data_IF_482322318201
#
_entry.id   IF_482322318201
#
_cell.length_a   1.000
_cell.length_b   1.000
_cell.length_c   1.000
_cell.angle_alpha   90.00
_cell.angle_beta   90.00
_cell.angle_gamma   90.00
#
_symmetry.space_group_name_H-M   'P 1'
#
loop_
_entity.id
_entity.type
_entity.pdbx_description
1 polymer ?
#
# COMPACT_ATOMS: atom_id res chain seq x y z
N UNK A 1 1.63 -4.06 14.62
CA UNK A 1 0.74 -4.22 13.19
C UNK A 1 -0.91 -3.02 13.64
N UNK A 2 -0.88 -2.27 12.31
CA UNK A 2 -1.70 -1.09 12.25
C UNK A 2 -2.93 -1.32 12.05
N UNK A 3 -3.27 -2.42 11.56
CA UNK A 3 -5.09 -2.92 10.72
C UNK A 3 -5.12 -3.71 11.76
N UNK A 4 -4.65 -4.54 13.10
CA UNK A 4 -5.04 -5.05 14.16
C UNK A 4 -6.19 -5.03 14.95
N UNK A 5 -7.27 -5.85 15.00
CA UNK A 5 -8.33 -5.39 15.77
C UNK A 5 -8.11 -4.75 16.98
N UNK A 6 -8.94 -3.63 17.34
CA UNK A 6 -8.57 -2.99 18.70
C UNK A 6 -7.61 -1.75 18.45
N UNK A 7 -6.41 -2.00 17.58
CA UNK A 7 -5.67 -0.64 17.06
C UNK A 7 -5.81 0.95 16.82
N UNK A 8 -5.35 1.68 16.88
CA UNK A 8 -5.50 3.49 16.68
C UNK A 8 -6.18 3.10 14.67
N UNK A 9 -5.05 2.42 14.18
CA UNK A 9 -5.58 2.43 12.62
C UNK A 9 -6.44 2.16 12.32
N UNK A 10 -7.07 0.69 13.20
CA UNK A 10 -8.14 -0.09 13.09
C UNK A 10 -9.36 0.50 13.03
N UNK A 11 -9.49 1.26 14.11
CA UNK A 11 -10.42 2.42 14.42
C UNK A 11 -10.87 3.41 13.98
N UNK A 12 -9.55 3.84 13.07
CA UNK A 12 -10.08 5.29 12.14
C UNK A 12 -10.41 5.04 10.99
N UNK A 13 -10.14 3.36 10.53
CA UNK A 13 -10.53 2.58 9.54
C UNK A 13 -11.85 2.17 9.29
N UNK A 14 -12.60 1.78 10.55
CA UNK A 14 -13.62 1.37 10.78
C UNK A 14 -14.64 2.89 11.13
N UNK A 15 -14.29 3.67 11.34
CA UNK A 15 -14.93 5.13 11.72
C UNK A 15 -15.62 5.68 10.39
N UNK A 16 -14.70 5.23 9.13
CA UNK A 16 -14.12 6.15 7.89
C UNK A 16 -14.99 5.30 6.75
N UNK A 17 -14.99 3.37 6.96
CA UNK A 17 -14.95 2.95 5.81
C UNK A 17 -16.19 2.50 6.32
N UNK A 18 -17.04 2.20 7.58
CA UNK A 18 -17.87 1.28 8.21
C UNK A 18 -17.56 0.37 8.52
N UNK A 19 -18.53 -0.73 9.00
CA UNK A 19 -18.34 -1.99 9.49
C UNK A 19 -18.33 -2.94 8.48
N UNK A 20 -18.83 -2.22 7.13
CA UNK A 20 -18.69 -3.73 6.08
C UNK A 20 -17.40 -4.28 5.21
N UNK A 21 -16.20 -3.47 5.98
CA UNK A 21 -15.02 -3.85 5.92
C UNK A 21 -14.24 -4.83 6.77
N UNK A 22 -15.45 -5.60 7.45
CA UNK A 22 -14.74 -5.93 8.69
C UNK A 22 -14.98 -7.56 8.20
N UNK A 23 -14.60 -8.79 8.57
CA UNK A 23 -14.89 -10.34 8.53
C UNK A 23 -15.77 -10.51 9.77
N UNK A 24 -16.51 -11.26 10.07
CA UNK A 24 -17.28 -11.81 11.04
C UNK A 24 -15.87 -11.84 12.36
N UNK A 25 -14.64 -12.18 11.93
CA UNK A 25 -14.10 -12.16 13.42
C UNK A 25 -13.50 -10.71 13.95
N UNK A 26 -13.84 -9.86 12.98
CA UNK A 26 -13.98 -8.03 13.46
C UNK A 26 -12.35 -7.80 12.52
N UNK A 27 -11.84 -8.96 12.02
CA UNK A 27 -10.64 -8.00 11.41
C UNK A 27 -10.85 -7.61 10.05
N UNK A 28 -10.08 -6.73 9.12
CA UNK A 28 -9.70 -6.20 8.16
C UNK A 28 -10.17 -6.92 6.93
N UNK A 29 -11.17 -6.88 6.08
CA UNK A 29 -11.81 -7.37 4.76
C UNK A 29 -10.23 -6.63 4.00
N UNK A 30 -9.02 -7.07 3.86
CA UNK A 30 -8.18 -6.55 2.83
C UNK A 30 -8.56 -6.73 1.61
N UNK A 31 -9.47 -7.32 0.71
CA UNK A 31 -9.76 -7.54 -0.52
C UNK A 31 -10.73 -6.97 -0.89
N UNK A 32 -11.78 -6.64 0.31
CA UNK A 32 -12.75 -5.61 0.37
C UNK A 32 -12.56 -4.05 0.34
N UNK A 33 -11.57 -4.01 1.27
CA UNK A 33 -11.27 -2.75 1.66
C UNK A 33 -10.73 -2.55 -0.01
N UNK A 34 -9.90 -3.14 -0.36
CA UNK A 34 -9.04 -3.11 -1.46
C UNK A 34 -10.13 -2.73 -2.47
N UNK A 35 -10.93 -3.25 -2.96
CA UNK A 35 -12.00 -3.32 -3.91
C UNK A 35 -12.70 -1.62 -3.46
N UNK A 36 -12.92 -1.44 -2.29
CA UNK A 36 -13.74 -0.08 -1.88
C UNK A 36 -12.14 1.24 -2.87
N UNK A 37 -11.24 0.96 -2.62
CA UNK A 37 -10.37 2.38 -2.14
C UNK A 37 -9.57 1.86 -3.61
N UNK A 38 -8.98 1.19 -4.54
CA UNK A 38 -9.03 1.06 -5.85
C UNK A 38 -9.85 1.47 -7.01
N UNK A 39 -11.15 1.56 -6.71
CA UNK A 39 -12.62 1.63 -7.18
C UNK A 39 -12.14 3.08 -7.62
N UNK A 40 -12.19 3.97 -6.33
CA UNK A 40 -12.48 5.37 -5.54
C UNK A 40 -11.40 6.65 -5.21
N UNK A 41 -10.58 6.79 -6.24
CA UNK A 41 -9.44 8.30 -5.85
C UNK A 41 -9.67 8.68 -4.36
N UNK A 42 -10.79 9.64 -3.73
CA UNK A 42 -11.32 9.78 -3.10
C UNK A 42 -10.76 8.89 -1.73
N UNK A 43 -11.55 7.65 -1.97
CA UNK A 43 -11.83 6.65 -0.85
C UNK A 43 -10.03 6.91 -0.71
N UNK A 44 -9.41 6.25 -1.87
CA UNK A 44 -7.83 5.91 -1.59
C UNK A 44 -6.79 6.77 -1.37
N UNK A 45 -7.17 8.26 -1.45
CA UNK A 45 -6.78 9.26 -0.71
C UNK A 45 -6.64 9.48 0.89
N UNK A 46 -8.20 9.29 1.44
CA UNK A 46 -8.88 9.01 2.63
C UNK A 46 -7.87 7.96 3.24
N UNK A 47 -7.82 6.91 2.62
CA UNK A 47 -6.87 5.53 3.18
C UNK A 47 -5.38 5.91 3.36
N UNK A 48 -4.68 6.62 2.74
CA UNK A 48 -3.71 6.82 2.55
C UNK A 48 -3.33 8.12 3.79
N UNK A 49 -4.58 9.27 3.92
CA UNK A 49 -3.76 10.31 5.18
C UNK A 49 -4.46 9.52 6.51
N UNK A 50 -5.27 8.78 6.26
CA UNK A 50 -5.23 8.21 8.03
C UNK A 50 -4.27 7.12 8.21
N UNK A 51 -3.78 6.15 7.62
CA UNK A 51 -2.37 5.23 7.43
C UNK A 51 -0.87 6.19 7.39
N UNK A 52 -0.97 7.25 7.09
CA UNK A 52 0.03 7.74 6.69
C UNK A 52 0.98 8.05 7.80
N UNK A 53 0.57 8.52 9.03
CA UNK A 53 1.18 9.12 10.47
C UNK A 53 1.81 7.30 10.92
N UNK A 54 0.65 6.18 11.10
CA UNK A 54 1.18 4.78 11.49
C UNK A 54 2.13 4.46 10.72
N UNK A 55 2.21 4.20 9.59
CA UNK A 55 3.30 3.84 8.48
C UNK A 55 4.63 4.86 8.46
N UNK A 56 4.79 5.85 8.23
CA UNK A 56 5.91 6.65 8.69
C UNK A 56 6.39 6.56 9.83
N UNK A 57 5.87 6.35 10.95
CA UNK A 57 6.09 6.34 12.62
C UNK A 57 7.03 5.04 12.52
N UNK A 58 6.01 4.21 11.89
CA UNK A 58 7.13 2.44 12.15
C UNK A 58 8.38 2.00 10.96
N UNK A 59 8.35 3.07 9.76
CA UNK A 59 9.37 2.87 8.86
C UNK A 59 10.27 3.69 9.46
N UNK A 60 10.11 4.81 10.17
CA UNK A 60 11.68 5.89 11.07
C UNK A 60 11.96 5.06 12.18
N UNK A 61 10.96 4.22 13.26
CA UNK A 61 11.81 3.40 14.13
C UNK A 61 12.13 2.26 13.92
N UNK A 62 12.17 1.68 12.56
CA UNK A 62 12.59 0.18 12.32
C UNK A 62 14.30 0.95 11.45
N UNK A 63 14.12 2.03 10.74
CA UNK A 63 15.43 2.54 10.22
C UNK A 63 16.29 3.02 11.44
N UNK A 64 15.75 3.39 12.49
CA UNK A 64 16.67 3.87 13.51
C UNK A 64 17.38 2.50 14.33
N UNK A 65 16.39 1.58 14.29
CA UNK A 65 16.83 0.50 14.76
C UNK A 65 18.04 -0.55 14.01
N UNK A 66 17.68 -0.04 12.71
CA UNK A 66 18.47 -1.02 11.74
C UNK A 66 19.88 -0.23 11.95
N UNK A 67 20.11 1.20 11.87
CA UNK A 67 21.02 2.06 11.95
C UNK A 67 22.25 1.56 13.12
N UNK A 68 21.31 1.50 14.35
CA UNK A 68 22.03 0.92 15.51
C UNK A 68 22.80 0.04 15.17
N UNK A 69 22.14 -1.31 14.49
CA UNK A 69 22.81 -2.36 14.29
C UNK A 69 23.94 -2.58 13.10
N UNK A 70 23.79 -1.21 12.42
CA UNK A 70 25.16 -1.02 11.49
C UNK A 70 24.58 -1.40 10.29
N UNK A 71 23.09 -2.00 10.20
CA UNK A 71 22.57 -2.37 8.90
C UNK A 71 22.44 -1.48 7.75
N UNK A 72 23.01 -1.78 6.26
CA UNK A 72 22.27 -1.37 5.23
C UNK A 72 20.83 -1.04 4.99
N UNK A 73 20.00 -0.40 4.87
CA UNK A 73 18.48 -0.19 4.55
C UNK A 73 18.17 0.27 3.40
N UNK A 74 17.73 -0.92 3.13
CA UNK A 74 16.79 -1.07 1.32
C UNK A 74 15.37 -0.30 2.35
N UNK A 75 14.94 0.94 1.66
CA UNK A 75 13.46 2.13 1.57
C UNK A 75 12.50 1.29 0.82
N UNK A 76 11.19 0.88 0.46
CA UNK A 76 10.84 0.41 -0.55
C UNK A 76 9.37 1.79 -0.13
N UNK A 77 9.54 2.68 -1.03
CA UNK A 77 8.86 3.64 -1.80
C UNK A 77 8.71 4.62 -1.27
N UNK A 78 8.39 6.09 -1.89
CA UNK A 78 8.42 7.29 -1.38
C UNK A 78 9.22 8.41 -0.65
N UNK A 79 10.24 7.34 -0.25
CA UNK A 79 11.68 8.09 -0.19
C UNK A 79 12.13 8.71 -1.52
N UNK A 80 12.24 8.56 -2.08
CA UNK A 80 13.43 8.96 -3.83
C UNK A 80 13.78 10.08 -3.27
N UNK A 81 13.51 11.23 -2.45
CA UNK A 81 14.11 12.76 -2.23
C UNK A 81 15.42 12.46 -1.02
N UNK A 82 15.31 11.09 -0.06
CA UNK A 82 16.09 10.57 1.04
C UNK A 82 16.78 9.61 0.47
N UNK A 83 16.35 8.66 -0.01
CA UNK A 83 17.62 7.26 -0.49
C UNK A 83 17.80 7.52 -1.74
N UNK A 84 19.44 6.89 -2.42
CA UNK A 84 19.79 7.03 -3.00
C UNK A 84 20.89 5.83 -3.45
N UNK A 85 21.29 4.81 -4.45
CA UNK A 85 20.72 5.22 -5.74
C UNK A 85 18.68 4.46 -5.30
N UNK A 86 18.27 5.03 -6.78
CA UNK A 86 16.70 4.72 -6.77
C UNK A 86 16.89 3.92 -8.03
N UNK A 87 16.34 2.47 -7.61
CA UNK A 87 16.21 1.15 -8.18
C UNK A 87 14.91 1.00 -8.74
N UNK A 88 14.86 0.49 -9.66
CA UNK A 88 13.06 0.42 -10.65
C UNK A 88 13.17 -0.64 -11.20
N UNK A 89 12.14 -1.77 -11.10
CA UNK A 89 12.03 -3.00 -11.10
C UNK A 89 10.93 -2.68 -12.18
N UNK A 90 11.54 -2.68 -13.55
CA UNK A 90 10.21 -2.83 -14.83
C UNK A 90 9.69 -4.17 -15.67
N UNK A 91 8.10 -3.97 -15.74
CA UNK A 91 8.08 -5.00 -16.73
C UNK A 91 7.04 -4.31 -17.75
N UNK A 92 6.95 -4.81 -18.72
CA UNK A 92 5.38 -4.25 -19.69
C UNK A 92 3.91 -4.31 -18.92
N UNK A 93 3.64 -3.18 -19.19
CA UNK A 93 2.07 -3.22 -18.43
C UNK A 93 0.78 -4.98 -18.53
N UNK A 94 0.88 -5.36 -19.75
CA UNK A 94 0.30 -6.98 -19.87
C UNK A 94 0.86 -7.78 -19.03
N UNK A 95 2.14 -7.69 -18.70
CA UNK A 95 3.19 -8.59 -17.92
C UNK A 95 2.49 -8.37 -16.08
N UNK A 96 2.43 -7.08 -15.83
CA UNK A 96 1.84 -6.48 -14.60
C UNK A 96 0.72 -6.92 -14.14
N UNK A 97 -0.54 -6.48 -15.58
CA UNK A 97 -1.43 -7.17 -15.33
C UNK A 97 -1.93 -8.68 -14.93
N UNK A 98 -0.79 -9.55 -15.81
CA UNK A 98 -1.32 -10.91 -16.07
C UNK A 98 -0.54 -11.26 -14.71
N UNK A 99 0.46 -10.41 -14.23
CA UNK A 99 1.41 -11.65 -12.64
C UNK A 99 0.21 -11.03 -11.73
N UNK A 100 -0.67 -9.96 -11.52
CA UNK A 100 -1.10 -9.42 -10.40
C UNK A 100 -2.51 -10.25 -10.49
N UNK A 101 -3.25 -10.31 -11.57
CA UNK A 101 -4.11 -11.44 -11.89
C UNK A 101 -3.93 -12.79 -11.07
N UNK A 102 -3.07 -13.73 -11.56
CA UNK A 102 -2.66 -14.97 -11.54
C UNK A 102 -2.29 -14.87 -9.50
N UNK A 103 -1.47 -14.04 -9.36
CA UNK A 103 -1.42 -13.66 -8.08
C UNK A 103 -2.14 -14.33 -7.06
N UNK A 104 -3.59 -13.02 -7.02
CA UNK A 104 -4.13 -12.41 -6.58
C UNK A 104 -5.59 -12.95 -6.59
N UNK A 105 -5.86 -13.65 -7.79
CA UNK A 105 -6.86 -14.13 -7.99
C UNK A 105 -8.18 -13.06 -8.24
N UNK A 106 -7.62 -11.85 -9.46
CA UNK A 106 -8.64 -10.61 -9.45
C UNK A 106 -8.84 -10.82 -10.72
N UNK A 107 -10.16 -10.06 -10.81
CA UNK A 107 -10.77 -10.00 -12.24
C UNK A 107 -9.69 -8.90 -13.30
N UNK A 108 -9.55 -9.13 -14.40
CA UNK A 108 -9.09 -8.06 -15.13
C UNK A 108 -9.63 -6.39 -14.96
N UNK A 109 -10.57 -6.46 -14.83
CA UNK A 109 -10.76 -4.99 -14.00
C UNK A 109 -10.65 -4.38 -13.11
N UNK A 110 -10.59 -5.23 -11.46
CA UNK A 110 -9.60 -4.83 -10.87
C UNK A 110 -8.27 -5.27 -10.56
N UNK A 111 -7.86 -6.08 -11.80
CA UNK A 111 -6.18 -5.54 -11.70
C UNK A 111 -5.78 -4.58 -12.39
N UNK A 112 -6.40 -3.82 -13.76
CA UNK A 112 -6.42 -2.40 -14.29
C UNK A 112 -6.70 -1.51 -13.30
N UNK A 113 -7.60 -1.21 -12.08
CA UNK A 113 -7.94 -0.27 -11.28
C UNK A 113 -6.73 -0.32 -10.68
N UNK A 114 -6.07 -1.07 -9.81
CA UNK A 114 -5.07 -1.35 -9.20
C UNK A 114 -3.62 -0.79 -9.73
N UNK A 115 -3.49 -0.95 -10.78
CA UNK A 115 -2.36 -0.30 -11.90
C UNK A 115 -2.82 0.59 -12.21
N UNK A 116 -4.13 1.62 -12.79
CA UNK A 116 -4.14 2.56 -12.69
C UNK A 116 -4.00 3.63 -11.27
N UNK A 117 -4.26 3.25 -10.68
CA UNK A 117 -4.09 3.57 -9.42
C UNK A 117 -2.85 4.38 -8.89
N UNK A 118 -1.27 3.54 -9.40
CA UNK A 118 -0.21 3.89 -8.69
C UNK A 118 0.25 4.83 -10.49
N UNK A 119 1.53 5.12 -9.93
CA UNK A 119 2.54 5.91 -11.45
C UNK A 119 2.57 5.02 -12.25
N UNK A 120 2.51 5.46 -13.50
CA UNK A 120 3.02 4.39 -14.70
C UNK A 120 4.23 3.80 -14.38
N UNK A 121 4.71 2.56 -14.90
CA UNK A 121 6.14 2.20 -15.14
C UNK A 121 7.30 2.45 -15.63
N UNK A 122 6.55 3.32 -16.47
CA UNK A 122 7.51 4.07 -18.09
C UNK A 122 7.85 5.55 -17.35
N UNK A 123 6.96 6.26 -16.68
CA UNK A 123 6.75 7.45 -15.85
C UNK A 123 8.03 7.18 -14.51
N UNK A 124 8.19 5.51 -14.11
CA UNK A 124 8.88 5.79 -12.84
C UNK A 124 10.59 5.30 -13.20
N UNK A 125 10.59 4.57 -14.31
CA UNK A 125 11.54 4.33 -15.03
C UNK A 125 12.59 5.49 -15.89
N UNK A 126 11.97 7.00 -15.89
CA UNK A 126 12.54 7.99 -16.81
C UNK A 126 12.79 9.14 -15.57
N UNK A 127 12.61 8.92 -14.44
CA UNK A 127 13.18 9.50 -12.81
C UNK A 127 14.18 8.86 -13.13
#
# INVERSE_FOLDING_TARGET
DVLKKGSGGWKKLVAAFGEEILLPSGEVDRLKLGQIVFSSKSKRQLLNKLMAPYISTGIIWEILKLWASGAEVIIGAKMDKWTKPIVVVWVSQETQLKRLMERDGLSEEDARNRVMAQMPLDSKRSR
#
